data_IF_834449955147
#
_entry.id   IF_834449955147
#
_cell.length_a   1.000
_cell.length_b   1.000
_cell.length_c   1.000
_cell.angle_alpha   90.00
_cell.angle_beta   90.00
_cell.angle_gamma   90.00
#
_symmetry.space_group_name_H-M   'P 1'
#
loop_
_entity.id
_entity.type
_entity.pdbx_description
1 polymer ?
#
# COMPACT_ATOMS: atom_id res chain seq x y z
N UNK A 1 -13.37 13.95 -8.46
CA UNK A 1 -13.73 12.82 -7.88
C UNK A 1 -12.70 12.73 -6.78
N UNK A 2 -13.18 12.60 -5.39
CA UNK A 2 -11.77 11.98 -4.21
C UNK A 2 -11.06 10.84 -5.31
N UNK A 3 -10.14 10.71 -4.65
CA UNK A 3 -9.41 9.15 -4.76
C UNK A 3 -10.17 8.12 -4.12
N UNK A 4 -10.36 6.76 -4.20
CA UNK A 4 -10.28 5.43 -3.63
C UNK A 4 -9.43 6.23 -2.00
N UNK A 5 -10.22 5.35 -0.91
CA UNK A 5 -10.32 5.93 0.01
C UNK A 5 -8.02 5.26 0.35
N UNK A 6 -7.65 4.14 -0.10
CA UNK A 6 -6.61 3.79 -0.30
C UNK A 6 -5.22 4.92 -1.06
N UNK A 7 -5.92 5.44 -1.63
CA UNK A 7 -5.53 6.95 -2.37
C UNK A 7 -5.57 8.08 -1.90
N UNK A 8 -6.48 8.10 -1.32
CA UNK A 8 -6.36 9.51 0.03
C UNK A 8 -5.45 8.69 1.15
N UNK A 9 -5.35 7.60 1.89
CA UNK A 9 -4.22 6.76 3.02
C UNK A 9 -3.41 6.91 2.67
N UNK A 10 -2.63 6.36 1.60
CA UNK A 10 -1.55 6.24 1.47
C UNK A 10 -0.66 6.81 -0.55
N UNK A 11 -1.57 7.58 -0.60
CA UNK A 11 -1.21 8.43 -2.11
C UNK A 11 0.20 9.20 -1.39
N UNK A 12 0.37 9.71 -0.41
CA UNK A 12 1.71 10.68 -0.49
C UNK A 12 2.75 9.47 0.49
N UNK A 13 2.67 8.19 -0.03
CA UNK A 13 4.24 7.22 0.42
C UNK A 13 5.35 7.75 -0.25
N UNK A 14 6.28 7.86 0.65
CA UNK A 14 7.80 8.09 -0.14
C UNK A 14 8.23 6.72 -0.34
N UNK A 15 7.53 5.98 -1.07
CA UNK A 15 8.02 4.59 -1.48
C UNK A 15 9.51 4.26 -2.64
N UNK A 16 10.15 5.67 -2.67
CA UNK A 16 11.47 5.60 -3.60
C UNK A 16 11.44 5.14 -5.09
N UNK A 17 10.29 5.02 -5.44
CA UNK A 17 9.52 4.44 -6.88
C UNK A 17 8.44 4.57 -6.49
N UNK A 18 7.41 5.83 -7.61
CA UNK A 18 6.32 5.72 -7.67
C UNK A 18 5.29 4.61 -7.80
N UNK A 19 6.11 3.70 -8.86
CA UNK A 19 5.01 2.36 -9.18
C UNK A 19 5.39 1.37 -7.79
N UNK A 20 6.18 1.36 -6.97
CA UNK A 20 5.80 1.09 -5.53
C UNK A 20 4.87 1.78 -4.76
N UNK A 21 4.61 3.05 -4.69
CA UNK A 21 3.56 3.81 -4.32
C UNK A 21 1.90 3.18 -4.85
N UNK A 22 2.16 3.03 -6.31
CA UNK A 22 0.86 2.87 -6.75
C UNK A 22 0.60 1.15 -6.51
N UNK A 23 1.67 0.33 -6.35
CA UNK A 23 1.19 -0.89 -6.05
C UNK A 23 0.61 -0.84 -4.41
N UNK A 24 1.33 -0.29 -3.27
CA UNK A 24 0.74 0.18 -2.16
C UNK A 24 -0.69 0.40 -2.11
N UNK A 25 -1.11 1.28 -2.99
CA UNK A 25 -2.39 2.17 -2.95
C UNK A 25 -3.46 0.78 -3.95
N UNK A 26 -2.84 -0.07 -4.60
CA UNK A 26 -3.81 -1.06 -5.00
C UNK A 26 -3.71 -1.75 -4.17
N UNK A 27 -3.22 -2.61 -3.43
CA UNK A 27 -2.98 -3.48 -2.53
C UNK A 27 -3.75 -2.96 -1.89
N UNK A 28 -3.92 -1.95 -1.09
CA UNK A 28 -4.55 -1.87 0.18
C UNK A 28 -6.47 -1.13 -0.18
N UNK A 29 -6.25 -1.01 -1.25
CA UNK A 29 -7.74 -1.34 -1.69
C UNK A 29 -8.55 -2.07 -1.81
N UNK A 30 -7.29 -3.69 -2.24
CA UNK A 30 -7.77 -5.14 -2.34
C UNK A 30 -7.97 -5.63 -1.23
N UNK A 31 -7.11 -5.12 0.24
CA UNK A 31 -7.33 -5.51 1.55
C UNK A 31 -8.28 -4.73 1.95
N UNK A 32 -8.81 -3.42 1.76
CA UNK A 32 -10.06 -2.95 2.00
C UNK A 32 -10.95 -3.53 2.22
N UNK A 33 -11.32 -4.16 0.65
CA UNK A 33 -12.37 -4.50 -0.15
C UNK A 33 -12.42 -6.14 0.65
N UNK A 34 -11.97 -6.82 1.04
CA UNK A 34 -11.36 -8.34 1.58
C UNK A 34 -10.92 -8.42 2.81
N UNK A 35 -10.72 -7.57 3.78
CA UNK A 35 -9.88 -7.24 5.19
C UNK A 35 -9.79 -8.94 6.09
N UNK A 36 -10.29 -9.98 5.42
CA UNK A 36 -9.84 -11.32 6.27
C UNK A 36 -9.34 -12.54 5.51
N UNK A 37 -9.06 -12.18 3.91
CA UNK A 37 -8.70 -12.59 3.41
C UNK A 37 -7.15 -12.56 3.54
N UNK A 38 -6.53 -13.80 3.00
CA UNK A 38 -5.27 -13.91 2.45
C UNK A 38 -4.76 -12.86 1.68
N UNK A 39 -3.76 -12.77 0.80
CA UNK A 39 -3.14 -11.84 0.30
C UNK A 39 -3.99 -12.46 -0.94
N UNK A 40 -3.41 -13.91 -1.67
CA UNK A 40 -4.03 -14.15 -2.71
C UNK A 40 -5.00 -14.09 -2.77
N UNK A 41 -6.12 -14.65 -1.83
CA UNK A 41 -7.64 -14.39 -1.60
C UNK A 41 -8.08 -13.00 -1.94
N UNK A 42 -7.22 -11.96 -1.46
CA UNK A 42 -7.73 -10.69 -2.11
C UNK A 42 -7.46 -9.82 -3.25
N UNK A 43 -6.43 -11.04 -3.67
CA UNK A 43 -6.50 -10.07 -5.17
C UNK A 43 -7.12 -11.10 -6.20
N UNK A 44 -7.14 -10.34 -7.38
CA UNK A 44 -7.85 -10.56 -8.34
C UNK A 44 -7.70 -11.73 -9.32
N UNK A 45 -6.11 -12.20 -9.52
CA UNK A 45 -4.88 -12.66 -10.70
C UNK A 45 -3.80 -12.77 -9.89
N UNK A 46 -3.35 -13.98 -10.64
CA UNK A 46 -1.75 -14.56 -10.36
C UNK A 46 -0.94 -13.09 -10.27
N UNK A 47 -0.82 -12.68 -11.40
CA UNK A 47 -0.15 -11.32 -11.79
C UNK A 47 -0.27 -10.42 -10.50
N UNK A 48 -1.05 -10.06 -9.99
CA UNK A 48 -1.60 -8.85 -9.10
C UNK A 48 -1.04 -9.52 -7.33
N UNK A 49 -1.28 -11.11 -7.34
CA UNK A 49 -0.58 -11.73 -6.19
C UNK A 49 0.73 -11.63 -6.24
N UNK A 50 1.43 -11.83 -7.60
CA UNK A 50 2.69 -11.64 -7.37
C UNK A 50 3.31 -10.30 -7.23
N UNK A 51 2.78 -8.75 -7.50
CA UNK A 51 3.21 -7.80 -7.47
C UNK A 51 2.92 -7.29 -6.31
N UNK A 52 1.85 -7.81 -5.21
CA UNK A 52 1.89 -7.57 -3.83
C UNK A 52 2.92 -8.33 -2.96
N UNK A 53 3.07 -9.37 -3.35
CA UNK A 53 4.61 -10.47 -2.94
C UNK A 53 5.68 -9.69 -3.40
N UNK A 54 5.83 -9.03 -4.47
CA UNK A 54 7.25 -7.94 -4.56
C UNK A 54 7.38 -6.88 -4.35
N UNK A 55 5.89 -6.28 -3.76
CA UNK A 55 6.03 -4.96 -2.99
C UNK A 55 6.96 -5.40 -1.54
N UNK A 56 6.17 -6.60 -0.80
CA UNK A 56 6.46 -6.78 0.89
C UNK A 56 8.35 -7.22 0.35
N UNK A 57 8.56 -8.02 -0.67
CA UNK A 57 10.21 -8.12 -0.84
C UNK A 57 11.35 -6.56 -1.10
N UNK A 58 10.13 -5.46 -0.91
CA UNK A 58 10.87 -4.31 -1.14
C UNK A 58 11.37 -4.03 0.17
N UNK A 59 10.68 -4.36 1.15
CA UNK A 59 11.62 -4.35 2.68
C UNK A 59 12.60 -5.15 3.21
N UNK A 60 13.76 -5.64 2.06
CA UNK A 60 14.11 -6.54 2.60
C UNK A 60 15.51 -5.64 2.82
N UNK A 61 16.31 -6.21 3.63
CA UNK A 61 17.95 -5.04 4.17
C UNK A 61 18.76 -4.84 2.69
N UNK A 62 18.64 -5.91 1.51
CA UNK A 62 19.22 -5.71 0.38
C UNK A 62 18.29 -5.10 -0.33
N UNK A 63 17.18 -4.32 -0.42
CA UNK A 63 16.19 -3.51 -1.18
C UNK A 63 15.94 -2.51 -0.45
N UNK A 64 16.74 -1.66 -0.55
CA UNK A 64 16.38 -0.51 0.04
C UNK A 64 15.06 0.49 -1.07
N UNK A 65 13.75 0.12 -0.98
CA UNK A 65 12.72 0.38 -1.54
C UNK A 65 11.88 0.68 -1.02
N UNK A 66 11.46 -0.05 0.42
CA UNK A 66 10.01 0.23 1.12
C UNK A 66 10.05 -0.11 2.60
N UNK A 67 10.36 1.12 3.36
CA UNK A 67 10.18 1.15 4.49
C UNK A 67 9.30 1.22 5.11
N UNK A 68 8.58 0.51 6.78
CA UNK A 68 7.15 0.75 7.23
C UNK A 68 6.77 1.78 7.18
N UNK A 69 8.37 2.40 7.91
CA UNK A 69 7.76 4.29 7.77
C UNK A 69 6.83 4.69 6.98
N UNK A 70 7.74 4.65 5.75
CA UNK A 70 7.28 5.08 4.44
C UNK A 70 5.93 4.56 3.65
N UNK A 71 4.81 3.35 4.58
CA UNK A 71 3.71 3.21 4.39
C UNK A 71 2.75 3.82 5.51
N UNK A 72 3.63 4.21 6.52
CA UNK A 72 1.99 4.49 7.58
C UNK A 72 2.75 5.59 7.90
N UNK A 73 3.27 6.56 7.86
CA UNK A 73 3.34 8.06 7.85
C UNK A 73 2.33 8.62 6.89
N UNK A 74 2.12 8.32 6.06
CA UNK A 74 0.84 8.96 5.29
C UNK A 74 -0.28 8.38 5.80
N UNK A 75 -0.55 7.64 6.16
CA UNK A 75 -1.58 7.17 6.47
C UNK A 75 -1.79 7.43 8.87
N UNK A 76 -0.60 7.48 8.97
CA UNK A 76 -0.94 8.61 10.00
C UNK A 76 -0.95 10.00 10.18
N UNK A 77 -0.70 10.95 8.67
CA UNK A 77 -0.76 11.87 9.19
C UNK A 77 -2.49 12.34 8.06
N UNK A 78 -3.62 11.23 7.83
CA UNK A 78 -4.31 11.39 7.31
C UNK A 78 -5.34 11.31 8.55
N UNK A 79 -5.01 10.32 9.68
CA UNK A 79 -5.38 10.54 10.74
C UNK A 79 -5.30 11.66 11.67
N UNK A 80 -4.39 12.19 11.72
CA UNK A 80 -4.11 13.44 12.67
C UNK A 80 -5.15 14.26 12.02
N UNK A 81 -4.83 14.37 10.41
CA UNK A 81 -5.57 15.50 9.87
C UNK A 81 -7.22 15.58 10.23
N UNK A 82 -7.48 14.13 10.26
CA UNK A 82 -9.25 14.20 10.62
C UNK A 82 -9.56 14.30 11.78
N UNK A 83 -9.00 14.45 13.47
CA UNK A 83 -9.11 14.59 14.36
C UNK A 83 -8.97 16.47 14.64
N UNK A 84 -8.27 17.19 13.63
CA UNK A 84 -8.39 18.78 13.28
C UNK A 84 -9.34 19.56 13.36
#
# INVERSE_FOLDING_TARGET
>A
DEGSWAMNEFGGAQAGDGRLTKRLIKLADRLAEAPSASIPGACNSRAETQAAYRLFDQARADKRGLSWEAVLAPHMARTEARMA
#
